data_IF_487946523390
#
_entry.id   IF_487946523390
#
_cell.length_a   1.000
_cell.length_b   1.000
_cell.length_c   1.000
_cell.angle_alpha   90.00
_cell.angle_beta   90.00
_cell.angle_gamma   90.00
#
_symmetry.space_group_name_H-M   'P 1'
#
loop_
_entity.id
_entity.type
_entity.pdbx_description
1 polymer ?
#
# COMPACT_ATOMS: atom_id res chain seq x y z
N UNK A 1 -46.46 -0.79 -64.19
CA UNK A 1 -45.98 -0.02 -63.51
C UNK A 1 -45.73 -0.81 -62.28
N UNK A 2 -44.16 -1.17 -61.45
CA UNK A 2 -44.34 -1.60 -60.15
C UNK A 2 -44.12 -0.58 -59.66
N UNK A 3 -45.32 -0.60 -58.25
CA UNK A 3 -44.90 -0.01 -57.39
C UNK A 3 -43.90 -0.22 -55.90
N UNK A 4 -42.80 0.53 -56.09
CA UNK A 4 -42.52 0.64 -54.77
C UNK A 4 -43.11 1.19 -53.47
N UNK A 5 -43.30 -0.14 -52.38
CA UNK A 5 -43.34 0.74 -51.22
C UNK A 5 -42.28 0.63 -50.42
N UNK A 6 -41.79 2.16 -49.71
CA UNK A 6 -40.75 2.13 -49.12
C UNK A 6 -41.75 2.71 -47.80
N UNK A 7 -40.87 1.23 -47.05
CA UNK A 7 -41.67 1.06 -45.45
C UNK A 7 -40.01 1.76 -44.70
N UNK A 8 -40.66 3.28 -43.81
CA UNK A 8 -39.82 3.82 -43.51
C UNK A 8 -39.93 3.02 -41.76
N UNK A 9 -38.95 2.26 -41.49
CA UNK A 9 -38.55 2.11 -40.39
C UNK A 9 -38.13 3.14 -39.46
N UNK A 10 -39.45 4.01 -38.15
CA UNK A 10 -39.07 4.71 -37.08
C UNK A 10 -38.21 3.96 -36.14
N UNK A 11 -36.94 3.83 -36.07
CA UNK A 11 -36.57 3.42 -35.13
C UNK A 11 -36.86 4.48 -33.67
N UNK A 12 -37.67 4.05 -32.80
CA UNK A 12 -38.26 4.55 -31.92
C UNK A 12 -36.54 4.59 -30.87
N UNK A 13 -36.11 5.21 -30.96
CA UNK A 13 -34.68 5.57 -29.33
C UNK A 13 -35.79 5.42 -28.36
N UNK A 14 -36.31 4.48 -27.94
CA UNK A 14 -36.18 4.74 -26.55
C UNK A 14 -35.23 5.62 -25.58
N UNK A 15 -35.43 6.75 -25.26
CA UNK A 15 -35.02 7.45 -24.18
C UNK A 15 -35.47 6.63 -22.57
N UNK A 16 -34.23 5.92 -23.02
CA UNK A 16 -34.34 5.37 -20.97
C UNK A 16 -33.96 6.77 -20.53
N UNK A 17 -35.23 7.11 -19.46
CA UNK A 17 -35.18 8.31 -18.41
C UNK A 17 -33.78 7.73 -17.81
N UNK A 18 -32.60 8.89 -18.23
CA UNK A 18 -31.18 8.73 -17.21
C UNK A 18 -31.52 9.24 -15.72
N UNK A 19 -32.57 8.71 -15.23
CA UNK A 19 -32.58 8.75 -13.71
C UNK A 19 -32.21 7.62 -13.00
N UNK A 20 -30.92 7.24 -13.47
CA UNK A 20 -29.93 6.98 -12.01
C UNK A 20 -29.65 8.13 -11.48
N UNK A 21 -30.43 7.41 -10.21
CA UNK A 21 -30.00 8.34 -8.84
C UNK A 21 -29.04 8.84 -8.64
N UNK A 22 -29.00 10.23 -8.48
CA UNK A 22 -27.87 11.04 -7.86
C UNK A 22 -26.98 10.93 -6.46
N UNK A 23 -27.90 9.64 -6.08
CA UNK A 23 -27.09 9.06 -4.82
C UNK A 23 -25.78 8.13 -4.96
N UNK A 24 -24.81 8.81 -4.21
CA UNK A 24 -23.52 8.53 -4.41
C UNK A 24 -23.72 6.87 -4.19
N UNK A 25 -22.63 6.17 -4.45
CA UNK A 25 -22.54 4.72 -3.82
C UNK A 25 -22.21 4.93 -2.27
N UNK A 26 -22.72 3.93 -1.94
CA UNK A 26 -22.62 2.83 -0.95
C UNK A 26 -20.93 2.73 -0.36
N UNK A 27 -20.46 2.11 0.33
CA UNK A 27 -18.74 1.85 0.52
C UNK A 27 -19.37 0.27 0.32
N UNK A 28 -20.13 -0.73 0.55
CA UNK A 28 -20.34 -2.24 -0.05
C UNK A 28 -20.08 -1.92 -1.94
N UNK A 29 -21.05 -1.12 -1.83
CA UNK A 29 -21.26 -1.08 -3.81
C UNK A 29 -20.27 -0.78 -4.64
N UNK A 30 -19.42 0.23 -3.52
CA UNK A 30 -18.04 0.14 -4.15
C UNK A 30 -17.17 -0.57 -4.52
N UNK A 31 -16.71 -1.31 -3.05
CA UNK A 31 -15.96 -2.39 -3.23
C UNK A 31 -16.61 -3.60 -4.04
N UNK A 32 -18.13 -3.63 -4.08
CA UNK A 32 -17.97 -4.75 -5.15
C UNK A 32 -17.58 -4.68 -6.75
N UNK A 33 -17.79 -2.90 -7.09
CA UNK A 33 -17.13 -2.97 -7.88
C UNK A 33 -16.02 -2.73 -8.32
N UNK A 34 -14.59 -2.58 -7.33
CA UNK A 34 -13.37 -3.12 -7.64
C UNK A 34 -13.05 -4.20 -7.93
N UNK A 35 -14.13 -4.86 -6.66
CA UNK A 35 -13.76 -6.23 -6.69
C UNK A 35 -14.45 -7.15 -8.06
N UNK A 36 -15.10 -6.85 -8.61
CA UNK A 36 -15.52 -6.85 -10.15
C UNK A 36 -14.41 -6.82 -10.85
N UNK A 37 -14.19 -5.33 -10.93
CA UNK A 37 -12.95 -4.71 -11.98
C UNK A 37 -11.75 -5.76 -12.02
N UNK A 38 -10.94 -6.52 -11.22
CA UNK A 38 -10.02 -7.21 -10.69
C UNK A 38 -10.17 -8.49 -10.51
N UNK A 39 -11.60 -9.17 -11.07
CA UNK A 39 -11.93 -10.38 -11.01
C UNK A 39 -11.55 -11.05 -9.75
N UNK A 40 -11.94 -10.66 -8.62
CA UNK A 40 -11.56 -10.94 -7.08
C UNK A 40 -12.73 -11.00 -6.58
N UNK A 41 -12.75 -12.56 -6.21
CA UNK A 41 -14.02 -13.12 -5.36
C UNK A 41 -13.59 -13.18 -3.89
N UNK A 42 -14.04 -12.54 -2.62
CA UNK A 42 -13.39 -12.58 -1.11
C UNK A 42 -14.33 -12.62 -0.27
N UNK A 43 -14.39 -13.53 0.78
CA UNK A 43 -15.16 -13.00 1.83
C UNK A 43 -14.25 -12.00 2.76
N UNK A 44 -13.14 -11.32 2.93
CA UNK A 44 -12.31 -10.80 3.35
C UNK A 44 -13.36 -9.53 3.14
N UNK A 45 -13.52 -8.37 4.04
CA UNK A 45 -14.04 -7.02 4.01
C UNK A 45 -12.30 -6.14 3.94
N UNK A 46 -12.94 -5.77 2.61
CA UNK A 46 -11.36 -4.93 1.76
C UNK A 46 -11.55 -3.30 2.16
N UNK A 47 -12.50 -3.01 2.43
CA UNK A 47 -12.74 -1.68 2.65
C UNK A 47 -11.72 -0.57 3.76
N UNK A 48 -11.26 -0.93 4.67
CA UNK A 48 -10.33 -0.55 5.33
C UNK A 48 -8.73 -0.52 4.81
N UNK A 49 -8.73 -1.78 3.93
CA UNK A 49 -7.62 -1.70 3.12
C UNK A 49 -7.40 -0.76 1.76
N UNK A 50 -8.33 -0.36 1.33
CA UNK A 50 -8.98 0.22 0.13
C UNK A 50 -8.98 1.94 0.39
N UNK A 51 -9.64 2.04 1.80
CA UNK A 51 -9.74 3.42 1.56
C UNK A 51 -9.87 4.27 2.71
N UNK A 52 -8.66 4.14 3.71
CA UNK A 52 -7.69 4.71 4.50
C UNK A 52 -9.07 4.95 5.51
N UNK A 53 -9.60 3.89 5.98
CA UNK A 53 -10.89 4.01 7.10
C UNK A 53 -11.85 5.15 6.87
N UNK A 54 -12.28 5.04 5.52
CA UNK A 54 -13.16 6.52 4.81
C UNK A 54 -14.56 5.98 5.65
N UNK A 55 -15.65 6.46 5.94
CA UNK A 55 -16.93 6.45 6.57
C UNK A 55 -17.87 6.45 5.44
N UNK A 56 -17.46 7.15 4.59
CA UNK A 56 -18.43 7.19 3.05
C UNK A 56 -17.70 7.31 2.06
N UNK A 57 -18.16 6.65 0.62
CA UNK A 57 -17.24 6.44 -0.70
C UNK A 57 -17.30 8.36 -1.29
N UNK A 58 -16.59 8.72 -0.52
CA UNK A 58 -16.24 10.31 -1.25
C UNK A 58 -15.60 10.00 -2.66
N UNK A 59 -15.20 11.39 -3.35
CA UNK A 59 -14.32 11.45 -4.62
C UNK A 59 -13.26 10.82 -3.71
N UNK A 60 -12.70 11.82 -2.90
CA UNK A 60 -11.47 11.60 -2.32
C UNK A 60 -11.03 9.70 -1.78
N UNK A 61 -11.86 9.27 -1.14
CA UNK A 61 -12.02 8.25 -1.13
C UNK A 61 -12.12 7.17 -2.08
N UNK A 62 -12.86 7.22 -2.49
CA UNK A 62 -12.72 6.84 -4.93
C UNK A 62 -11.58 6.63 -5.39
N UNK A 63 -10.61 7.65 -5.20
CA UNK A 63 -9.93 8.24 -5.78
C UNK A 63 -8.06 7.07 -5.28
N UNK A 64 -8.20 7.22 -3.74
CA UNK A 64 -7.37 6.28 -2.91
C UNK A 64 -7.88 4.88 -3.24
N UNK A 65 -9.05 4.23 -2.63
CA UNK A 65 -9.34 2.83 -3.12
C UNK A 65 -9.49 2.37 -4.57
N UNK A 66 -9.43 3.46 -5.82
CA UNK A 66 -8.88 2.93 -7.07
C UNK A 66 -7.00 3.08 -6.99
N UNK A 67 -6.42 3.54 -6.59
CA UNK A 67 -4.76 3.50 -6.38
C UNK A 67 -4.64 2.17 -6.10
N UNK A 68 -4.56 2.43 -5.03
CA UNK A 68 -4.31 1.06 -4.10
C UNK A 68 -5.00 -0.09 -4.36
N UNK A 69 -5.92 -0.51 -5.26
CA UNK A 69 -6.54 -1.68 -5.73
C UNK A 69 -5.29 -2.30 -6.76
N UNK A 70 -4.79 -1.22 -7.32
CA UNK A 70 -3.68 -1.69 -8.07
C UNK A 70 -2.24 -1.93 -7.44
N UNK A 71 -2.29 -1.93 -6.03
CA UNK A 71 -1.24 -1.81 -5.00
C UNK A 71 -0.26 -1.30 -5.22
N UNK A 72 -0.88 0.46 -5.15
CA UNK A 72 0.20 1.15 -5.30
C UNK A 72 0.37 2.41 -4.23
N UNK A 73 1.04 2.86 -3.98
CA UNK A 73 0.94 4.08 -2.36
C UNK A 73 2.00 4.98 -3.28
N UNK A 74 1.49 6.23 -3.63
CA UNK A 74 1.94 7.50 -3.57
C UNK A 74 3.27 7.42 -3.05
N UNK A 75 4.61 7.53 -2.99
CA UNK A 75 4.94 8.73 -2.13
C UNK A 75 5.73 10.00 -2.49
N UNK A 76 5.27 10.50 -3.50
CA UNK A 76 5.83 11.71 -3.77
C UNK A 76 4.41 12.73 -3.70
N UNK A 77 4.67 14.03 -3.28
CA UNK A 77 4.10 14.98 -3.11
C UNK A 77 4.08 15.88 -5.15
N UNK A 78 2.63 15.61 -4.90
CA UNK A 78 2.83 16.51 -6.61
C UNK A 78 3.34 18.24 -6.17
N UNK A 79 3.11 18.72 -6.94
CA UNK A 79 2.95 20.44 -7.25
C UNK A 79 1.77 20.88 -7.95
N UNK A 80 0.69 20.05 -8.09
CA UNK A 80 -0.57 20.67 -8.64
C UNK A 80 -1.64 20.80 -7.34
N UNK A 81 -2.32 21.78 -7.73
CA UNK A 81 -3.12 22.41 -6.38
C UNK A 81 -4.23 22.90 -6.86
N UNK A 82 -5.07 22.28 -6.53
CA UNK A 82 -6.57 22.81 -6.24
C UNK A 82 -7.11 23.40 -6.28
N UNK A 83 -8.07 24.03 -6.32
CA UNK A 83 -8.66 25.30 -6.33
C UNK A 83 -9.65 24.90 -5.08
N UNK A 84 -10.11 23.95 -4.29
CA UNK A 84 -10.69 23.71 -3.59
C UNK A 84 -9.85 22.59 -2.60
N UNK A 85 -8.51 22.55 -2.58
CA UNK A 85 -7.18 21.75 -2.06
C UNK A 85 -7.79 22.05 -0.48
N UNK A 86 -8.33 22.83 0.21
CA UNK A 86 -8.20 22.77 1.81
C UNK A 86 -9.54 22.32 2.14
N UNK A 87 -10.11 21.63 1.13
CA UNK A 87 -11.22 20.18 1.61
C UNK A 87 -11.14 19.17 1.34
N UNK A 88 -9.62 19.00 0.87
CA UNK A 88 -9.32 17.28 0.68
C UNK A 88 -9.12 16.77 2.60
N UNK A 89 -9.17 15.62 2.87
CA UNK A 89 -8.40 15.09 3.91
C UNK A 89 -6.81 15.22 3.64
N UNK A 90 -6.09 15.30 4.69
CA UNK A 90 -4.61 14.97 4.15
C UNK A 90 -3.77 13.39 3.76
N UNK A 91 -4.41 12.58 4.18
CA UNK A 91 -4.25 11.64 3.87
C UNK A 91 -4.69 11.05 2.51
N UNK A 92 -5.41 12.20 2.04
CA UNK A 92 -5.55 11.50 0.46
C UNK A 92 -5.13 12.52 -1.07
N UNK A 93 -4.36 13.57 -0.11
CA UNK A 93 -3.83 14.44 -1.16
C UNK A 93 -2.43 13.39 -1.97
N UNK A 94 -1.92 12.40 -1.50
CA UNK A 94 -0.93 12.21 -2.27
C UNK A 94 -2.01 11.33 -3.51
N UNK A 95 -3.07 10.70 -2.90
CA UNK A 95 -3.49 9.70 -4.14
C UNK A 95 -4.15 10.75 -5.04
N UNK A 96 -4.76 11.87 -4.67
CA UNK A 96 -5.34 12.83 -5.70
C UNK A 96 -4.57 13.24 -6.43
N UNK A 97 -3.30 13.45 -5.91
CA UNK A 97 -2.32 14.71 -6.99
C UNK A 97 -1.74 13.14 -7.86
N UNK A 98 -1.43 11.87 -7.85
CA UNK A 98 -0.87 10.81 -8.13
C UNK A 98 -2.02 10.67 -9.18
N UNK A 99 -3.66 10.48 -9.00
CA UNK A 99 -4.36 10.59 -10.08
C UNK A 99 -4.55 11.62 -10.77
N UNK A 100 -4.55 12.81 -10.69
CA UNK A 100 -3.89 13.91 -11.73
C UNK A 100 -2.87 13.28 -12.43
N UNK A 101 -1.94 13.00 -12.03
CA UNK A 101 -0.48 13.17 -12.48
C UNK A 101 -1.05 11.71 -13.79
N UNK A 102 -1.49 10.74 -13.42
CA UNK A 102 -1.86 9.79 -14.75
C UNK A 102 -3.07 9.81 -14.80
N UNK A 103 -3.34 10.72 -15.08
CA UNK A 103 -4.87 11.19 -16.30
C UNK A 103 -5.81 10.21 -15.66
N UNK A 104 -6.05 9.78 -14.20
CA UNK A 104 -7.06 8.88 -13.63
C UNK A 104 -8.41 9.90 -13.45
N UNK A 105 -8.10 10.80 -12.87
CA UNK A 105 -8.89 12.41 -12.42
C UNK A 105 -8.66 13.89 -13.48
N UNK A 106 -9.30 14.28 -13.94
CA UNK A 106 -9.57 15.80 -14.40
C UNK A 106 -9.78 16.36 -13.55
N UNK A 107 -10.71 15.73 -12.15
CA UNK A 107 -11.50 16.78 -11.64
C UNK A 107 -12.78 16.81 -11.97
N UNK A 108 -13.17 18.07 -11.38
CA UNK A 108 -14.80 18.30 -12.01
C UNK A 108 -14.96 19.43 -12.69
N UNK A 109 -14.09 20.28 -13.63
CA UNK A 109 -13.97 21.66 -14.08
C UNK A 109 -13.44 22.94 -13.29
N UNK A 110 -13.25 23.79 -13.44
CA UNK A 110 -13.03 25.04 -12.76
C UNK A 110 -11.74 24.86 -12.00
N UNK A 111 -10.78 23.82 -12.14
CA UNK A 111 -10.08 23.49 -11.64
C UNK A 111 -10.17 23.18 -9.85
N UNK A 112 -11.35 22.27 -10.07
CA UNK A 112 -11.81 21.55 -8.96
C UNK A 112 -12.08 20.16 -8.84
N UNK A 113 -11.16 19.67 -7.46
CA UNK A 113 -11.50 18.24 -7.62
C UNK A 113 -12.59 17.67 -6.49
N UNK A 114 -13.49 18.78 -5.81
CA UNK A 114 -14.71 18.08 -5.11
C UNK A 114 -14.32 16.75 -4.10
N UNK A 115 -13.41 16.98 -3.21
CA UNK A 115 -12.95 16.10 -2.66
C UNK A 115 -13.73 14.89 -1.70
N UNK A 116 -14.86 15.61 -1.05
CA UNK A 116 -16.00 15.30 0.12
C UNK A 116 -17.32 15.49 -1.08
N UNK A 117 -17.23 15.39 -2.11
CA UNK A 117 -18.89 14.57 -2.92
C UNK A 117 -18.70 13.67 -2.93
N UNK A 118 -20.17 12.80 -2.79
CA UNK A 118 -20.29 11.02 -3.13
C UNK A 118 -19.93 10.73 -4.32
N UNK A 119 -19.29 9.94 -4.61
CA UNK A 119 -19.04 9.41 -6.16
C UNK A 119 -20.20 7.93 -6.56
N UNK A 120 -20.20 8.30 -7.81
CA UNK A 120 -20.98 7.44 -8.67
C UNK A 120 -20.49 6.47 -8.86
N UNK A 121 -21.40 5.45 -9.38
CA UNK A 121 -20.75 4.34 -10.23
C UNK A 121 -19.72 4.35 -11.25
N UNK A 122 -20.34 5.34 -12.45
CA UNK A 122 -19.71 5.25 -13.69
C UNK A 122 -18.70 6.10 -13.46
N UNK A 123 -18.35 7.17 -12.41
CA UNK A 123 -17.29 7.66 -11.78
C UNK A 123 -15.92 6.67 -11.51
N UNK A 124 -16.92 5.73 -10.47
CA UNK A 124 -15.71 4.89 -10.17
C UNK A 124 -14.92 4.37 -11.24
N UNK A 125 -16.27 3.21 -12.12
CA UNK A 125 -15.67 2.36 -13.14
C UNK A 125 -15.28 2.99 -14.28
N UNK A 126 -15.22 4.75 -14.25
CA UNK A 126 -14.48 5.31 -15.28
C UNK A 126 -12.86 5.82 -14.69
N UNK A 127 -12.35 5.75 -13.41
CA UNK A 127 -10.95 5.89 -12.52
C UNK A 127 -10.74 4.28 -12.49
N UNK A 128 -11.45 3.23 -12.30
CA UNK A 128 -10.35 2.23 -12.89
C UNK A 128 -9.97 1.58 -14.09
N UNK A 129 -11.09 1.97 -15.15
CA UNK A 129 -10.62 1.86 -16.59
C UNK A 129 -8.99 2.72 -17.01
N UNK A 130 -8.92 4.02 -16.41
CA UNK A 130 -7.87 4.64 -16.96
C UNK A 130 -6.70 4.45 -15.84
N UNK A 131 -7.14 3.59 -14.72
CA UNK A 131 -6.18 3.19 -14.06
C UNK A 131 -5.64 1.70 -14.55
N UNK A 132 -6.25 1.12 -15.56
CA UNK A 132 -5.54 0.04 -15.64
C UNK A 132 -4.19 0.30 -16.48
N UNK A 133 -3.04 -0.83 -15.95
CA UNK A 133 -1.82 -1.28 -16.58
C UNK A 133 -0.61 -0.50 -15.97
N UNK A 134 -1.31 0.69 -14.94
CA UNK A 134 -0.44 1.12 -13.88
C UNK A 134 0.25 0.33 -12.92
N UNK A 135 1.63 0.46 -13.22
CA UNK A 135 2.50 -0.42 -12.05
C UNK A 135 3.15 0.28 -10.62
N UNK A 136 2.89 -0.64 -10.05
CA UNK A 136 3.39 -0.37 -8.30
C UNK A 136 4.87 0.17 -8.52
N UNK A 137 5.62 1.01 -7.89
CA UNK A 137 7.18 1.40 -7.49
C UNK A 137 8.11 0.43 -7.69
N UNK A 138 7.60 -0.56 -6.96
CA UNK A 138 8.19 -1.87 -6.14
C UNK A 138 7.97 -3.06 -7.05
N UNK A 139 8.51 -3.88 -7.43
CA UNK A 139 8.11 -5.17 -7.93
C UNK A 139 8.18 -6.02 -6.79
N UNK A 140 6.63 -6.40 -6.75
CA UNK A 140 6.20 -7.34 -6.10
C UNK A 140 5.93 -8.85 -6.38
N UNK A 141 5.93 -10.43 -6.01
CA UNK A 141 5.58 -11.08 -6.33
C UNK A 141 3.80 -11.48 -5.53
N UNK A 142 2.84 -11.49 -6.09
CA UNK A 142 1.81 -11.76 -5.96
C UNK A 142 1.32 -13.47 -6.11
N UNK A 143 0.68 -13.74 -5.00
CA UNK A 143 0.43 -15.29 -4.77
C UNK A 143 -1.08 -15.36 -5.49
N UNK A 144 -1.23 -14.48 -5.45
CA UNK A 144 -2.85 -14.58 -6.18
C UNK A 144 -3.56 -12.64 -6.75
N UNK A 145 -4.34 -12.63 -6.90
CA UNK A 145 -4.79 -11.09 -7.58
C UNK A 145 -5.49 -10.26 -6.19
N UNK A 146 -5.94 -11.05 -5.35
CA UNK A 146 -6.38 -10.31 -3.94
C UNK A 146 -5.22 -9.98 -3.16
N UNK A 147 -3.69 -10.60 -3.01
CA UNK A 147 -2.60 -10.44 -2.72
C UNK A 147 -2.05 -8.82 -3.22
N UNK A 148 -2.47 -8.82 -4.62
CA UNK A 148 -2.02 -7.75 -4.88
C UNK A 148 -3.14 -6.55 -4.55
N UNK A 149 -4.29 -6.64 -4.66
CA UNK A 149 -5.39 -5.39 -4.79
C UNK A 149 -5.09 -4.58 -2.90
N UNK A 150 -4.62 -6.07 -1.83
CA UNK A 150 -3.90 -5.65 -0.18
C UNK A 150 -2.39 -5.40 -0.50
N UNK A 151 -1.67 -4.99 -1.50
CA UNK A 151 -0.47 -4.74 -1.17
C UNK A 151 0.04 -3.40 -0.91
N UNK A 152 -1.04 -2.12 -0.68
CA UNK A 152 -0.13 -1.05 -1.07
C UNK A 152 0.91 -0.43 -0.29
N UNK A 153 0.05 -0.84 1.55
CA UNK A 153 0.85 -0.71 2.37
C UNK A 153 1.96 -1.00 2.56
N UNK A 154 2.47 -2.72 1.69
CA UNK A 154 3.77 -3.05 1.75
C UNK A 154 4.47 -2.27 0.74
N UNK A 155 4.37 -1.21 -0.17
CA UNK A 155 4.31 -0.41 -1.14
C UNK A 155 5.04 0.75 0.30
N UNK A 156 3.81 0.90 0.80
CA UNK A 156 4.42 2.35 1.64
C UNK A 156 5.97 1.86 2.12
N UNK A 157 5.59 1.16 2.98
CA UNK A 157 6.82 0.34 3.94
C UNK A 157 7.86 0.38 2.92
N UNK A 158 8.17 0.08 1.83
CA UNK A 158 9.12 0.31 0.85
C UNK A 158 9.90 1.22 0.85
N UNK A 159 8.94 2.34 0.16
CA UNK A 159 9.30 3.76 0.07
C UNK A 159 9.51 4.68 0.83
N UNK A 160 9.27 3.75 2.65
CA UNK A 160 10.24 4.94 3.57
C UNK A 160 11.53 4.18 3.92
N UNK A 161 12.02 3.15 3.06
CA UNK A 161 13.28 2.82 3.26
C UNK A 161 14.28 3.64 2.27
N UNK A 162 16.02 3.87 2.60
CA UNK A 162 16.66 4.27 1.81
C UNK A 162 16.55 3.60 0.40
N UNK A 163 16.46 4.31 -0.69
CA UNK A 163 16.23 3.45 -2.16
C UNK A 163 17.17 2.45 -2.40
N UNK A 164 18.59 2.98 -1.95
CA UNK A 164 19.73 1.87 -2.23
C UNK A 164 19.99 0.68 -1.43
N UNK A 165 18.90 0.44 -0.34
CA UNK A 165 19.00 -0.31 0.45
C UNK A 165 17.81 -1.44 -0.22
N UNK A 166 16.84 -1.13 -0.67
CA UNK A 166 15.56 -1.88 -1.97
C UNK A 166 16.21 -2.37 -3.12
N UNK A 167 17.06 -1.00 -3.69
CA UNK A 167 17.75 -1.61 -5.19
C UNK A 167 18.87 -2.79 -4.81
N UNK A 168 19.58 -2.45 -3.62
CA UNK A 168 20.52 -3.69 -3.67
C UNK A 168 19.93 -5.06 -3.07
N UNK A 169 18.61 -5.16 -2.92
CA UNK A 169 17.73 -6.11 -2.69
C UNK A 169 17.73 -6.60 -3.67
N UNK A 170 17.14 -5.98 -4.73
CA UNK A 170 16.55 -6.88 -5.77
C UNK A 170 17.61 -7.07 -6.72
N UNK A 171 18.91 -5.84 -6.87
CA UNK A 171 20.28 -6.48 -7.82
C UNK A 171 20.76 -7.90 -7.57
N UNK A 172 20.90 -8.17 -6.10
CA UNK A 172 21.16 -9.46 -5.51
C UNK A 172 19.96 -10.50 -6.16
N UNK A 173 19.18 -10.18 -6.74
CA UNK A 173 18.05 -11.31 -7.34
C UNK A 173 17.14 -12.01 -6.68
N UNK A 174 16.70 -11.19 -5.35
CA UNK A 174 15.79 -11.51 -4.41
C UNK A 174 14.66 -11.13 -4.57
N UNK A 175 13.71 -11.45 -4.17
CA UNK A 175 11.76 -11.35 -4.35
C UNK A 175 11.38 -10.63 -3.25
N UNK A 176 10.15 -9.92 -3.15
CA UNK A 176 9.38 -9.56 -2.13
C UNK A 176 8.26 -10.15 -2.52
N UNK A 177 7.37 -11.23 -1.73
CA UNK A 177 6.41 -11.79 -1.79
C UNK A 177 5.40 -11.31 -1.25
N UNK A 178 4.24 -10.78 -1.77
CA UNK A 178 3.03 -10.16 -1.52
C UNK A 178 2.18 -11.50 -0.93
N UNK A 179 1.89 -11.96 0.30
CA UNK A 179 1.15 -13.49 0.01
C UNK A 179 0.29 -13.42 1.21
N UNK A 180 -0.62 -14.86 1.13
CA UNK A 180 -2.05 -14.81 2.09
C UNK A 180 -1.29 -14.91 3.31
N UNK A 181 -2.36 -15.34 4.10
CA UNK A 181 -2.49 -15.70 5.28
C UNK A 181 -2.70 -17.13 6.14
N UNK A 182 -2.21 -18.03 6.54
CA UNK A 182 -0.54 -18.42 6.86
C UNK A 182 0.60 -17.88 5.39
N UNK A 183 1.30 -17.35 5.94
CA UNK A 183 2.37 -17.65 4.96
C UNK A 183 3.05 -19.23 4.41
N UNK A 184 2.75 -19.39 3.05
CA UNK A 184 3.42 -20.93 2.76
C UNK A 184 4.50 -20.12 2.55
N UNK A 185 5.90 -21.07 2.64
CA UNK A 185 7.08 -20.96 2.38
C UNK A 185 7.33 -22.43 0.94
N UNK A 186 8.74 -21.39 -0.20
CA UNK A 186 8.71 -22.61 -1.30
C UNK A 186 8.71 -24.16 -0.59
N UNK A 187 9.51 -24.31 0.34
CA UNK A 187 9.24 -26.12 0.61
C UNK A 187 8.01 -26.64 1.02
N UNK A 188 7.07 -25.87 1.09
CA UNK A 188 5.78 -26.22 1.50
C UNK A 188 5.24 -26.16 3.27
N UNK A 189 6.00 -25.55 3.73
CA UNK A 189 6.04 -25.68 5.36
C UNK A 189 5.06 -24.19 5.36
N UNK A 190 4.18 -23.99 6.50
CA UNK A 190 3.22 -23.18 6.72
C UNK A 190 3.93 -22.32 7.88
N UNK A 191 4.14 -20.92 8.02
CA UNK A 191 3.99 -20.60 9.07
C UNK A 191 3.03 -20.07 10.31
N UNK A 192 2.77 -19.80 11.43
CA UNK A 192 1.61 -19.69 11.96
C UNK A 192 0.99 -17.98 11.32
N UNK A 193 -0.19 -18.43 11.58
CA UNK A 193 -1.22 -17.25 11.05
C UNK A 193 -0.85 -15.63 12.31
N UNK A 194 -0.02 -15.90 13.00
CA UNK A 194 0.92 -14.62 13.66
C UNK A 194 1.59 -13.77 13.06
N UNK A 195 2.10 -14.71 12.19
CA UNK A 195 3.61 -13.93 11.36
C UNK A 195 2.96 -13.04 10.05
N UNK A 196 3.31 -11.67 10.14
CA UNK A 196 2.75 -10.79 9.10
C UNK A 196 3.85 -10.39 7.95
N UNK A 197 5.42 -10.92 8.72
CA UNK A 197 6.57 -11.00 7.39
C UNK A 197 7.40 -12.35 7.50
N UNK A 198 8.34 -12.72 6.58
CA UNK A 198 9.10 -13.68 6.67
C UNK A 198 10.24 -13.64 5.70
N UNK A 199 11.86 -13.25 6.28
CA UNK A 199 12.76 -13.11 5.54
C UNK A 199 13.55 -14.22 5.73
N UNK A 200 13.66 -15.37 4.75
CA UNK A 200 14.69 -16.00 4.50
C UNK A 200 16.19 -15.92 4.42
N UNK A 201 17.23 -16.11 5.44
CA UNK A 201 18.45 -15.85 5.68
C UNK A 201 18.99 -15.89 4.10
N UNK A 202 19.75 -15.06 3.11
CA UNK A 202 20.16 -15.41 1.34
C UNK A 202 19.17 -15.63 0.77
N UNK A 203 17.73 -15.40 1.18
CA UNK A 203 16.66 -15.82 0.44
C UNK A 203 15.48 -14.08 0.26
N UNK A 204 14.08 -14.64 -0.27
CA UNK A 204 13.30 -13.84 -0.42
C UNK A 204 12.56 -13.31 1.17
N UNK A 205 12.23 -12.11 0.91
CA UNK A 205 11.11 -11.67 1.94
C UNK A 205 9.35 -12.37 1.58
N UNK A 206 8.86 -12.73 2.40
CA UNK A 206 7.30 -12.94 2.21
C UNK A 206 6.03 -11.89 3.08
N UNK A 207 5.42 -11.25 2.85
CA UNK A 207 4.75 -10.09 3.40
C UNK A 207 3.38 -11.31 3.60
N UNK A 208 2.72 -10.88 4.63
CA UNK A 208 1.19 -11.36 4.94
C UNK A 208 0.60 -9.95 4.28
N UNK A 209 -0.15 -9.99 3.58
CA UNK A 209 -1.43 -8.97 3.38
C UNK A 209 -2.62 -9.17 3.15
N UNK A 210 -2.68 -10.28 4.05
CA UNK A 210 -4.16 -10.57 4.50
C UNK A 210 -4.20 -10.74 6.04
N UNK A 211 -3.92 -10.08 6.89
CA UNK A 211 -3.62 -9.70 8.41
C UNK A 211 -4.52 -9.99 8.90
N UNK A 212 -5.43 -11.16 8.77
CA UNK A 212 -6.53 -11.71 9.76
C UNK A 212 -7.05 -10.18 10.08
N UNK A 213 -6.90 -10.50 11.53
CA UNK A 213 -7.36 -9.63 13.00
C UNK A 213 -5.87 -8.62 13.29
N UNK A 214 -4.87 -8.65 12.69
CA UNK A 214 -4.06 -7.35 12.36
C UNK A 214 -4.42 -5.85 12.00
N UNK A 215 -4.27 -5.36 11.97
CA UNK A 215 -5.27 -4.23 11.25
C UNK A 215 -3.96 -3.85 9.94
N UNK A 216 -4.89 -3.44 8.64
CA UNK A 216 -3.88 -3.86 7.49
C UNK A 216 -2.51 -2.46 7.57
N UNK A 217 -2.64 -1.42 8.13
CA UNK A 217 -1.60 -1.09 8.25
C UNK A 217 -0.27 -1.80 8.99
N UNK A 218 -0.17 -2.55 9.61
CA UNK A 218 1.02 -3.58 9.64
C UNK A 218 1.93 -4.02 8.89
N UNK A 219 1.32 -4.00 7.55
CA UNK A 219 2.34 -4.41 6.62
C UNK A 219 3.08 -3.67 6.40
N UNK A 220 3.48 -2.32 6.46
CA UNK A 220 4.49 -1.71 6.11
C UNK A 220 5.16 -1.45 7.63
N UNK A 221 5.30 -1.88 8.56
CA UNK A 221 6.08 -2.40 9.13
C UNK A 221 7.04 -3.51 9.25
N UNK A 222 6.39 -4.09 8.57
CA UNK A 222 6.55 -5.67 8.41
C UNK A 222 7.60 -5.30 7.24
N UNK A 223 7.07 -5.00 6.07
CA UNK A 223 8.22 -4.66 4.73
C UNK A 223 9.47 -4.47 5.57
N UNK A 224 9.16 -3.03 6.51
CA UNK A 224 10.88 -1.90 6.69
C UNK A 224 11.38 -3.09 7.67
N UNK A 225 10.43 -4.25 8.34
CA UNK A 225 11.46 -5.21 9.41
C UNK A 225 11.94 -6.09 9.01
N UNK A 226 11.59 -6.85 7.71
CA UNK A 226 12.08 -7.96 6.96
C UNK A 226 13.29 -7.25 5.91
N UNK A 227 13.49 -6.18 5.70
CA UNK A 227 14.59 -5.68 5.36
C UNK A 227 15.62 -4.92 6.37
N UNK A 228 15.27 -4.52 7.27
CA UNK A 228 16.11 -4.66 8.49
C UNK A 228 16.40 -5.47 9.08
N UNK A 229 16.63 -6.83 8.89
CA UNK A 229 17.07 -8.32 8.56
C UNK A 229 18.21 -8.28 7.71
N UNK A 230 17.47 -8.12 6.15
CA UNK A 230 18.10 -7.92 5.56
C UNK A 230 19.19 -7.23 5.66
N UNK A 231 19.67 -5.98 6.10
CA UNK A 231 21.03 -5.47 6.46
C UNK A 231 21.68 -5.66 7.69
N UNK A 232 20.87 -6.34 8.54
CA UNK A 232 21.40 -7.01 9.84
C UNK A 232 21.93 -8.04 9.35
N UNK A 233 21.59 -8.84 8.41
CA UNK A 233 22.76 -10.14 8.08
C UNK A 233 23.93 -9.64 6.98
N UNK A 234 24.07 -8.68 6.40
CA UNK A 234 24.76 -8.00 5.85
C UNK A 234 26.07 -6.86 6.17
N UNK A 235 25.68 -6.77 7.58
CA UNK A 235 26.38 -5.56 8.58
C UNK A 235 26.80 -6.42 9.50
N UNK A 236 27.15 -5.69 10.76
CA UNK A 236 27.50 -6.40 12.23
C UNK A 236 25.72 -5.86 13.56
N UNK A 237 25.71 -6.84 13.74
CA UNK A 237 24.18 -7.12 14.62
C UNK A 237 24.68 -6.37 15.66
N UNK A 238 24.19 -5.39 16.60
CA UNK A 238 24.56 -4.85 17.61
C UNK A 238 23.86 -5.42 19.01
N UNK A 239 24.74 -6.41 20.34
CA UNK A 239 24.34 -7.00 20.95
C UNK A 239 23.39 -6.64 22.18
N UNK A 240 22.45 -6.88 22.29
CA UNK A 240 21.34 -5.58 23.05
C UNK A 240 21.78 -6.12 24.44
N UNK A 241 22.33 -6.84 25.07
CA UNK A 241 22.81 -6.82 26.26
C UNK A 241 24.07 -5.77 26.52
N UNK A 242 24.54 -5.38 25.16
CA UNK A 242 25.49 -4.03 26.05
C UNK A 242 24.64 -2.72 25.96
N UNK A 243 23.26 -2.39 25.92
CA UNK A 243 22.43 -1.16 25.46
C UNK A 243 21.09 -1.78 26.61
N UNK A 244 21.61 -2.02 27.55
CA UNK A 244 20.23 -2.61 28.48
C UNK A 244 18.93 -1.40 28.64
N UNK A 245 20.03 0.16 28.69
CA UNK A 245 18.55 1.19 28.94
C UNK A 245 18.05 1.50 27.70
N UNK A 246 18.35 1.20 26.77
CA UNK A 246 18.09 1.38 25.42
C UNK A 246 16.83 0.22 24.77
N UNK A 247 17.54 -0.92 24.89
CA UNK A 247 16.68 -1.97 24.54
C UNK A 247 15.39 -1.68 25.54
N UNK A 248 15.19 -1.24 26.46
CA UNK A 248 14.10 -1.09 27.53
C UNK A 248 13.52 -0.09 27.35
N UNK A 249 13.79 0.64 27.10
CA UNK A 249 13.67 2.36 25.99
C UNK A 249 12.22 1.46 24.80
N UNK A 250 13.18 0.70 23.67
CA UNK A 250 12.36 0.37 23.09
C UNK A 250 11.27 -0.82 23.06
N UNK A 251 11.60 -1.87 23.73
CA UNK A 251 10.35 -2.74 24.49
C UNK A 251 9.28 -1.64 24.83
N UNK A 252 9.13 -0.52 25.66
CA UNK A 252 8.24 -0.02 25.80
C UNK A 252 7.53 1.17 24.96
N UNK A 253 8.30 1.54 23.95
CA UNK A 253 8.01 2.80 22.89
C UNK A 253 7.53 1.72 21.59
N UNK A 254 7.95 0.36 21.39
CA UNK A 254 7.28 -0.26 19.82
C UNK A 254 7.04 -1.28 20.71
N UNK A 255 7.50 -2.93 21.16
CA UNK A 255 6.93 -3.70 21.76
C UNK A 255 8.05 -4.54 21.78
N UNK A 256 7.45 -5.78 22.89
CA UNK A 256 8.16 -6.73 23.87
C UNK A 256 8.96 -7.96 22.99
N UNK A 257 8.72 -7.99 21.38
CA UNK A 257 9.18 -8.70 20.72
C UNK A 257 10.99 -8.30 20.11
N UNK A 258 11.06 -7.17 20.75
CA UNK A 258 12.56 -6.74 20.30
C UNK A 258 13.69 -7.45 21.17
N UNK A 259 13.00 -7.81 22.54
CA UNK A 259 13.68 -8.48 23.22
C UNK A 259 14.02 -10.40 23.04
N UNK A 260 13.73 -10.80 22.19
CA UNK A 260 13.87 -11.96 22.10
C UNK A 260 15.14 -12.67 21.50
N UNK A 261 15.73 -12.11 20.70
CA UNK A 261 17.19 -12.17 19.96
C UNK A 261 17.49 -10.81 19.35
N UNK A 262 19.12 -10.83 18.76
CA UNK A 262 19.66 -10.38 18.49
C UNK A 262 19.14 -9.34 16.81
N UNK A 263 18.99 -10.35 16.31
CA UNK A 263 18.25 -10.31 15.02
C UNK A 263 17.10 -9.22 15.19
N UNK A 264 16.10 -9.66 15.84
CA UNK A 264 14.56 -9.08 16.20
C UNK A 264 14.57 -7.40 16.89
N UNK A 265 15.91 -7.18 17.86
CA UNK A 265 16.17 -6.43 18.45
C UNK A 265 16.94 -5.32 16.72
N UNK A 266 17.88 -5.80 16.17
CA UNK A 266 17.99 -4.86 15.21
C UNK A 266 17.09 -4.94 14.35
N UNK A 267 16.22 -5.57 13.31
CA UNK A 267 15.11 -5.43 13.32
C UNK A 267 13.86 -4.47 13.36
N UNK A 268 13.73 -4.47 14.83
CA UNK A 268 12.94 -3.75 15.28
C UNK A 268 13.78 -2.06 15.56
N UNK A 269 14.81 -2.02 16.09
CA UNK A 269 15.61 -1.15 16.36
C UNK A 269 15.70 -0.46 14.63
N UNK A 270 15.48 -1.02 13.50
CA UNK A 270 15.29 -0.27 12.10
C UNK A 270 14.14 0.14 11.78
N UNK A 271 12.81 -0.47 12.59
CA UNK A 271 11.58 0.36 11.94
C UNK A 271 11.76 1.26 13.18
N UNK A 272 12.11 1.53 14.21
CA UNK A 272 12.13 3.17 14.92
C UNK A 272 12.88 4.06 14.39
N UNK A 273 14.04 3.69 13.56
CA UNK A 273 15.22 4.43 12.83
C UNK A 273 14.26 5.00 12.22
N UNK A 274 13.81 4.12 10.65
CA UNK A 274 12.99 4.52 9.78
C UNK A 274 11.44 5.68 10.40
N UNK A 275 11.07 5.01 10.95
CA UNK A 275 9.62 5.85 11.47
C UNK A 275 9.24 6.63 12.57
N UNK A 276 10.51 6.32 13.82
CA UNK A 276 10.70 7.57 14.67
C UNK A 276 12.04 8.01 15.04
N UNK A 277 13.02 8.73 14.21
CA UNK A 277 14.54 9.03 14.27
C UNK A 277 14.54 9.74 14.96
N UNK A 278 14.02 10.73 15.51
CA UNK A 278 13.99 11.77 16.33
C UNK A 278 14.04 11.19 18.00
N UNK A 279 13.37 10.19 17.90
CA UNK A 279 12.96 9.81 19.52
C UNK A 279 14.06 8.98 19.37
N UNK A 280 14.12 7.79 18.53
CA UNK A 280 15.57 7.11 18.54
C UNK A 280 16.65 7.65 19.09
N UNK A 281 16.80 8.43 17.92
CA UNK A 281 18.23 9.36 18.47
C UNK A 281 18.89 10.00 19.61
N UNK A 282 17.38 10.47 20.42
CA UNK A 282 17.03 10.94 22.09
C UNK A 282 17.22 10.01 23.08
N UNK A 283 16.82 8.88 22.80
CA UNK A 283 16.32 7.69 23.76
C UNK A 283 16.91 6.57 24.09
N UNK A 284 17.74 6.20 22.69
CA UNK A 284 18.86 5.09 22.19
C UNK A 284 19.74 5.44 21.07
N UNK A 285 20.75 6.67 21.67
CA UNK A 285 21.31 6.96 20.38
C UNK A 285 22.82 6.03 20.25
N UNK A 286 22.76 4.86 20.72
CA UNK A 286 24.02 3.96 20.37
C UNK A 286 23.39 2.93 19.33
N UNK A 287 22.45 2.70 19.58
CA UNK A 287 21.55 1.95 18.80
C UNK A 287 20.96 2.83 17.48
N UNK A 288 20.93 3.52 17.43
CA UNK A 288 20.39 4.82 16.07
C UNK A 288 22.03 5.12 15.58
N UNK A 289 22.93 5.14 15.80
CA UNK A 289 24.40 5.46 15.31
C UNK A 289 24.96 4.25 14.84
N UNK A 290 24.33 3.05 15.29
CA UNK A 290 24.71 2.13 15.00
C UNK A 290 24.01 1.39 13.61
N UNK A 291 22.50 1.68 13.48
CA UNK A 291 21.71 2.14 12.16
C UNK A 291 22.61 2.65 11.24
N UNK A 292 22.82 3.91 11.41
CA UNK A 292 23.97 4.31 10.64
C UNK A 292 24.68 4.42 10.13
N UNK A 293 25.83 3.03 11.08
CA UNK A 293 27.14 2.81 10.73
C UNK A 293 26.97 1.60 9.58
N UNK A 294 25.99 0.75 9.77
CA UNK A 294 25.45 0.09 9.02
C UNK A 294 25.11 0.29 7.51
N UNK A 295 23.91 1.27 7.58
CA UNK A 295 23.56 2.03 6.05
C UNK A 295 24.57 2.44 5.42
N UNK A 296 25.95 3.21 6.47
CA UNK A 296 26.60 3.69 5.57
C UNK A 296 27.56 2.48 4.94
N UNK A 297 27.69 1.60 5.94
CA UNK A 297 29.00 0.18 5.47
C UNK A 297 28.29 -0.42 3.57
N UNK A 298 26.86 -0.42 4.03
CA UNK A 298 25.56 -1.48 2.78
C UNK A 298 25.65 -0.50 1.81
N UNK A 299 25.69 0.95 1.83
CA UNK A 299 25.93 1.91 0.70
C UNK A 299 27.58 2.10 0.36
N UNK A 300 28.91 2.16 1.01
CA UNK A 300 30.23 1.61 0.82
C UNK A 300 30.34 0.68 -0.14
N UNK A 301 29.49 -0.61 -0.08
CA UNK A 301 29.72 -1.72 -0.90
C UNK A 301 29.08 -1.29 -1.87
N UNK A 302 28.39 -0.30 -2.59
CA UNK A 302 27.76 -0.78 -4.44
C UNK A 302 29.31 -0.44 -4.81
#
# INVERSE_FOLDING_TARGET
MKRFICTVTVLLALCVPIHAEDSGLSMDEAMDIILEHHGVETEIDVSGYLTLDAEAMTREAAVAAVIRSYGIYPADEADYVWADEGAQGEQYRPYIDYAQRMGITDGVGGNRFAPTRPVTAWELRAMLDRAEGIQPEYPLAYDSPLCRLLSAETQRGLSLIHDFLVDKFYQEGRVIHATGTPIILPNGSSLSDQYVGWIQYEGDVWISVEVGNAPYWYQYEAAIHELGHYLGYRTALLDRNRVPEERDWLIRRYRPYCNENNHEFFADSFVAYILWPAELQENAPTVYAHIEACLHEMEGRM
#
